data_IF_974146424793
#
_entry.id   IF_974146424793
#
_cell.length_a   1.000
_cell.length_b   1.000
_cell.length_c   1.000
_cell.angle_alpha   90.00
_cell.angle_beta   90.00
_cell.angle_gamma   90.00
#
_symmetry.space_group_name_H-M   'P 1'
#
loop_
_entity.id
_entity.type
_entity.pdbx_description
1 polymer ?
#
# COMPACT_ATOMS: atom_id res chain seq x y z
N UNK A 1 16.41 75.36 15.18
CA UNK A 1 15.20 74.50 15.69
C UNK A 1 14.93 74.49 13.80
N UNK A 2 14.84 73.01 13.22
CA UNK A 2 14.28 72.79 11.99
C UNK A 2 14.66 71.46 11.60
N UNK A 3 13.83 70.75 12.05
CA UNK A 3 13.90 68.75 11.50
C UNK A 3 14.79 68.55 10.66
N UNK A 4 15.17 67.04 10.90
CA UNK A 4 15.88 66.01 10.72
C UNK A 4 14.80 65.38 10.18
N UNK A 5 14.63 65.09 8.55
CA UNK A 5 14.12 63.73 8.55
C UNK A 5 15.00 62.82 8.27
N UNK A 6 14.59 61.81 8.52
CA UNK A 6 15.05 60.39 9.03
C UNK A 6 14.30 59.58 7.53
N UNK A 7 15.12 59.26 6.85
CA UNK A 7 14.25 58.32 5.60
C UNK A 7 14.73 57.06 6.02
N UNK A 8 13.22 55.89 6.74
CA UNK A 8 13.29 54.84 7.77
C UNK A 8 12.89 54.01 6.16
N UNK A 9 14.41 53.47 5.74
CA UNK A 9 14.91 51.87 5.01
C UNK A 9 13.89 50.90 5.45
N UNK A 10 13.01 50.58 5.21
CA UNK A 10 12.01 49.68 5.06
C UNK A 10 12.62 48.51 4.82
N UNK A 11 13.19 47.64 5.21
CA UNK A 11 13.60 46.33 5.64
C UNK A 11 12.50 45.18 5.52
N UNK A 12 11.52 45.18 4.67
CA UNK A 12 10.53 44.05 4.06
C UNK A 12 11.38 42.46 4.06
N UNK A 13 11.32 41.99 5.28
CA UNK A 13 12.48 40.26 5.39
C UNK A 13 11.39 39.76 5.13
N UNK A 14 11.04 39.32 3.72
CA UNK A 14 10.23 38.06 3.20
C UNK A 14 10.72 36.69 3.68
N UNK A 15 10.69 36.25 4.62
CA UNK A 15 10.11 34.72 5.28
C UNK A 15 9.64 34.15 4.05
N UNK A 16 10.88 33.41 3.43
CA UNK A 16 10.00 32.38 2.69
C UNK A 16 9.68 30.92 3.48
N UNK A 17 8.61 30.99 3.23
CA UNK A 17 7.74 29.57 3.65
C UNK A 17 8.63 28.59 3.11
N UNK A 18 9.36 27.75 3.57
CA UNK A 18 9.12 26.73 2.89
C UNK A 18 8.40 25.57 2.90
N UNK A 19 7.46 25.63 1.93
CA UNK A 19 6.56 24.71 1.77
C UNK A 19 7.28 22.92 2.28
N UNK A 20 7.04 22.99 3.51
CA UNK A 20 6.94 21.71 4.13
C UNK A 20 6.21 20.66 2.91
N UNK A 21 6.64 19.10 3.13
CA UNK A 21 6.25 18.18 2.34
C UNK A 21 5.95 16.89 3.21
N UNK A 22 4.88 16.22 2.93
CA UNK A 22 4.19 15.81 3.83
C UNK A 22 5.60 14.17 4.29
N UNK A 23 5.83 13.97 5.18
CA UNK A 23 6.59 12.16 5.11
C UNK A 23 5.75 11.55 5.76
N UNK A 24 6.47 10.04 5.25
CA UNK A 24 5.67 8.95 5.96
C UNK A 24 6.68 8.20 7.31
N UNK A 25 6.26 7.96 7.97
CA UNK A 25 6.44 6.74 9.34
C UNK A 25 6.88 4.97 8.16
N UNK A 26 8.35 5.25 7.86
CA UNK A 26 8.41 3.44 7.85
C UNK A 26 8.96 2.83 9.51
N UNK A 27 8.59 1.67 9.78
CA UNK A 27 8.62 1.01 10.58
C UNK A 27 8.84 -0.44 10.63
N UNK A 28 9.64 -0.94 11.35
CA UNK A 28 9.87 -2.69 11.08
C UNK A 28 10.90 -3.19 12.64
N UNK A 29 11.07 -4.62 13.22
CA UNK A 29 11.97 -4.88 13.74
C UNK A 29 12.56 -6.03 12.71
N UNK A 30 13.98 -6.35 13.16
CA UNK A 30 15.03 -6.71 12.45
C UNK A 30 15.44 -8.41 13.59
N UNK A 31 15.10 -9.50 12.95
CA UNK A 31 15.38 -10.58 13.71
C UNK A 31 16.23 -11.46 12.99
N UNK A 32 16.88 -12.24 14.17
CA UNK A 32 17.68 -13.30 12.99
C UNK A 32 17.06 -14.18 12.56
N UNK A 33 17.72 -15.64 12.15
CA UNK A 33 17.34 -16.39 11.65
C UNK A 33 16.77 -17.82 12.47
N UNK A 34 16.57 -18.01 13.43
CA UNK A 34 16.22 -17.73 14.99
C UNK A 34 15.30 -17.41 15.13
N UNK A 35 14.89 -16.14 14.65
CA UNK A 35 13.19 -15.42 15.18
C UNK A 35 13.43 -14.70 16.26
N UNK A 36 14.91 -14.47 16.23
CA UNK A 36 14.96 -13.99 17.89
C UNK A 36 15.57 -12.52 17.96
N UNK A 37 15.09 -11.40 18.17
CA UNK A 37 15.10 -9.88 17.81
C UNK A 37 16.22 -9.53 17.85
N UNK A 38 16.90 -8.66 17.41
CA UNK A 38 18.60 -8.06 17.17
C UNK A 38 18.76 -6.79 17.83
N UNK A 39 19.25 -6.71 19.06
CA UNK A 39 19.72 -5.61 19.07
C UNK A 39 20.38 -4.99 18.56
N UNK A 40 20.25 -3.16 18.70
CA UNK A 40 21.27 -2.36 18.18
C UNK A 40 21.81 -2.56 16.36
N UNK A 41 21.54 -3.44 15.58
CA UNK A 41 21.63 -3.53 14.28
C UNK A 41 22.09 -1.88 13.29
N UNK A 42 22.20 -2.07 12.41
CA UNK A 42 22.60 -0.65 11.65
C UNK A 42 21.73 -0.96 10.32
N UNK A 43 20.69 -0.33 10.49
CA UNK A 43 19.94 0.25 8.91
C UNK A 43 20.22 1.67 8.93
N UNK A 44 20.43 1.32 7.28
CA UNK A 44 20.85 2.53 6.10
C UNK A 44 19.85 2.35 5.57
N UNK A 45 19.49 2.94 5.14
CA UNK A 45 18.39 3.43 3.70
C UNK A 45 18.80 4.23 2.71
N UNK A 46 18.41 3.46 1.58
CA UNK A 46 19.59 4.07 0.51
C UNK A 46 17.95 4.47 -0.80
N UNK A 47 18.36 5.45 -0.92
CA UNK A 47 17.41 5.76 -2.41
C UNK A 47 17.30 4.30 -3.86
N UNK A 48 16.20 3.85 -4.10
CA UNK A 48 15.79 2.96 -4.43
C UNK A 48 17.20 2.65 -5.85
N UNK A 49 17.81 1.31 -6.05
CA UNK A 49 18.54 0.61 -7.14
C UNK A 49 20.07 1.38 -6.95
N UNK A 50 20.29 2.24 -5.64
CA UNK A 50 21.28 2.96 -5.40
C UNK A 50 22.60 2.64 -4.35
N UNK A 51 23.58 3.35 -4.36
CA UNK A 51 24.11 3.01 -2.72
C UNK A 51 24.40 4.28 -2.26
N UNK A 52 23.46 5.30 -2.42
CA UNK A 52 23.28 6.63 -2.15
C UNK A 52 22.51 6.58 -0.82
N UNK A 53 22.97 6.90 0.05
CA UNK A 53 21.88 7.19 1.37
C UNK A 53 20.13 8.11 1.20
N UNK A 54 19.33 8.24 1.41
CA UNK A 54 18.02 8.75 1.99
C UNK A 54 18.40 9.46 2.93
N UNK A 55 17.86 10.96 2.44
CA UNK A 55 17.93 11.73 3.33
C UNK A 55 16.13 11.30 4.40
N UNK A 56 16.41 11.03 5.73
CA UNK A 56 15.47 10.66 6.51
C UNK A 56 15.00 12.12 7.36
N UNK A 57 14.12 11.94 7.94
CA UNK A 57 13.07 13.22 8.73
C UNK A 57 12.98 12.62 10.26
N UNK A 58 13.00 14.01 10.61
CA UNK A 58 12.75 13.60 12.64
C UNK A 58 10.88 13.55 12.43
N UNK A 59 9.61 13.78 12.32
CA UNK A 59 9.04 13.56 12.21
C UNK A 59 7.90 14.24 11.23
N UNK A 60 6.91 13.81 10.72
CA UNK A 60 5.89 13.89 9.57
C UNK A 60 6.05 14.67 8.73
N UNK A 61 6.79 15.84 8.69
CA UNK A 61 6.85 17.13 7.64
C UNK A 61 8.16 17.47 8.22
N UNK A 62 8.89 17.76 6.87
CA UNK A 62 10.03 17.59 6.32
C UNK A 62 10.50 19.19 7.67
N UNK A 63 9.56 20.50 7.96
CA UNK A 63 10.02 21.36 8.27
C UNK A 63 10.68 20.83 9.75
N UNK A 64 10.40 19.42 10.23
CA UNK A 64 10.49 19.22 11.76
C UNK A 64 12.24 18.99 11.57
N UNK A 65 12.79 18.95 10.46
CA UNK A 65 14.46 18.50 10.58
C UNK A 65 14.79 17.32 10.08
N UNK A 66 16.40 17.09 9.24
CA UNK A 66 16.53 15.74 9.14
C UNK A 66 17.17 15.23 10.45
N UNK A 67 16.80 13.31 10.41
CA UNK A 67 17.17 12.07 11.01
C UNK A 67 18.83 11.67 10.49
N UNK A 68 19.45 11.53 11.45
CA UNK A 68 20.87 10.96 10.88
C UNK A 68 20.11 9.16 10.02
N UNK A 69 20.98 9.15 8.83
CA UNK A 69 20.85 7.70 8.17
C UNK A 69 22.45 7.24 7.74
N UNK A 70 23.06 6.35 8.76
CA UNK A 70 22.39 4.91 9.57
C UNK A 70 21.01 5.22 10.87
N UNK A 71 20.22 4.80 10.79
CA UNK A 71 19.50 4.59 12.34
C UNK A 71 19.77 2.90 13.03
N UNK A 72 19.58 2.92 14.05
CA UNK A 72 20.05 1.85 14.87
C UNK A 72 18.49 1.23 15.33
N UNK A 73 18.52 0.08 15.75
CA UNK A 73 17.48 -0.58 16.32
C UNK A 73 17.77 -0.86 17.84
N UNK A 74 16.30 -0.42 18.26
CA UNK A 74 16.35 -0.25 19.80
C UNK A 74 16.63 -1.83 20.79
N UNK A 75 16.66 -1.59 21.93
CA UNK A 75 16.53 -2.97 22.94
C UNK A 75 15.46 -4.12 22.44
N UNK A 76 14.38 -4.05 21.77
CA UNK A 76 13.35 -4.74 21.40
C UNK A 76 13.48 -5.18 19.70
N UNK A 77 14.73 -4.34 19.14
CA UNK A 77 14.87 -5.07 17.85
C UNK A 77 14.47 -4.17 16.60
N UNK A 78 13.07 -3.04 17.42
CA UNK A 78 12.62 -2.11 16.26
C UNK A 78 13.41 -1.04 16.02
N UNK A 79 12.88 -0.78 14.75
CA UNK A 79 13.76 0.51 13.71
C UNK A 79 12.93 1.20 13.67
N UNK A 80 12.40 2.46 13.32
CA UNK A 80 11.64 3.87 12.67
C UNK A 80 12.36 4.98 12.19
N UNK A 81 12.05 5.41 10.69
CA UNK A 81 12.24 6.65 10.41
C UNK A 81 11.18 7.42 9.72
N UNK A 82 11.21 8.93 8.89
CA UNK A 82 10.04 9.04 8.08
C UNK A 82 11.03 9.64 6.61
N UNK A 83 10.76 9.60 5.48
CA UNK A 83 10.73 9.87 4.27
C UNK A 83 9.79 9.91 3.67
N UNK A 84 10.27 10.94 2.73
CA UNK A 84 9.42 11.53 1.55
C UNK A 84 8.71 10.25 0.96
N UNK A 85 8.06 10.57 0.16
CA UNK A 85 7.21 9.41 -1.20
C UNK A 85 8.62 8.99 -1.77
N UNK A 86 8.37 7.77 -2.09
CA UNK A 86 9.42 7.20 -3.19
C UNK A 86 9.90 5.51 -2.80
N UNK A 87 10.56 5.61 -3.65
CA UNK A 87 11.13 3.79 -3.78
C UNK A 87 12.57 3.65 -2.51
N UNK A 88 12.72 3.20 -2.02
CA UNK A 88 14.02 3.12 -1.40
C UNK A 88 14.56 1.45 -0.75
N UNK A 89 15.79 1.61 -0.58
CA UNK A 89 16.44 0.06 0.10
C UNK A 89 16.75 -0.11 1.04
N UNK A 90 16.35 -0.90 1.86
CA UNK A 90 16.61 -0.88 3.25
C UNK A 90 17.89 -1.45 3.20
N UNK A 91 18.68 -1.53 3.83
CA UNK A 91 20.30 -2.34 4.50
C UNK A 91 20.19 -2.49 5.99
N UNK A 92 20.57 -3.88 6.62
CA UNK A 92 20.58 -4.39 7.65
C UNK A 92 22.33 -4.78 7.86
N UNK A 93 22.74 -4.31 8.73
CA UNK A 93 24.26 -4.85 9.09
C UNK A 93 24.12 -5.17 10.16
N UNK A 94 24.91 -6.51 10.93
CA UNK A 94 25.07 -6.27 12.73
C UNK A 94 25.94 -7.62 12.56
N UNK A 95 27.66 -7.42 13.29
CA UNK A 95 28.27 -8.86 13.62
C UNK A 95 27.23 -9.56 14.20
N UNK A 96 27.68 -11.06 13.30
CA UNK A 96 26.81 -12.02 14.03
C UNK A 96 25.52 -12.02 13.12
N UNK A 97 24.84 -11.43 12.43
CA UNK A 97 23.62 -11.37 11.56
C UNK A 97 24.00 -11.58 10.15
N UNK A 98 23.57 -12.10 9.19
CA UNK A 98 23.56 -12.23 7.85
C UNK A 98 22.88 -10.91 7.56
N UNK A 99 23.93 -9.92 7.05
CA UNK A 99 23.83 -8.98 6.41
C UNK A 99 22.20 -9.34 5.03
N UNK A 100 21.33 -8.42 5.06
CA UNK A 100 20.41 -8.41 4.15
C UNK A 100 19.88 -7.03 3.47
N UNK A 101 19.55 -6.98 2.59
CA UNK A 101 19.20 -5.86 2.05
C UNK A 101 17.27 -6.13 1.30
N UNK A 102 16.12 -5.62 1.93
CA UNK A 102 15.46 -5.44 1.56
C UNK A 102 15.44 -4.38 0.33
N UNK A 103 15.25 -4.62 -1.05
CA UNK A 103 15.05 -3.93 -1.84
C UNK A 103 13.17 -3.27 -2.39
N UNK A 104 13.36 -2.06 -2.82
CA UNK A 104 11.99 -1.48 -3.46
C UNK A 104 10.88 -1.63 -2.35
N UNK A 105 11.53 -0.80 -1.46
CA UNK A 105 10.71 -0.26 -0.14
C UNK A 105 10.22 1.09 -0.38
N UNK A 106 8.60 0.67 -1.52
CA UNK A 106 7.59 2.13 -1.47
C UNK A 106 7.16 2.83 -0.67
N UNK A 107 7.65 4.29 -0.14
CA UNK A 107 6.96 4.61 1.13
C UNK A 107 6.25 5.67 0.38
N UNK A 108 4.73 6.19 1.43
CA UNK A 108 4.06 7.28 0.41
C UNK A 108 3.38 6.94 -0.41
N UNK A 109 3.19 5.78 -1.31
CA UNK A 109 2.45 5.75 -1.91
C UNK A 109 0.85 5.95 -1.31
N UNK A 110 -0.39 6.83 -1.74
CA UNK A 110 -1.47 6.48 -0.99
C UNK A 110 -1.69 4.95 -1.09
N UNK A 111 -1.34 4.42 -0.69
CA UNK A 111 -2.35 3.26 -0.28
C UNK A 111 -1.99 2.79 1.40
N UNK A 112 -2.70 3.10 2.36
CA UNK A 112 -2.62 3.30 3.76
C UNK A 112 -1.55 2.53 4.49
N UNK A 113 -0.42 3.73 4.53
CA UNK A 113 0.51 3.47 6.21
C UNK A 113 -0.77 2.82 7.12
N UNK A 114 -0.04 1.83 7.58
CA UNK A 114 -1.23 0.94 8.59
C UNK A 114 -0.56 -0.58 9.11
N UNK A 115 0.69 -0.87 9.12
CA UNK A 115 0.98 -1.38 9.68
C UNK A 115 0.58 -3.14 9.50
N UNK A 116 1.69 -3.66 8.85
CA UNK A 116 1.63 -5.40 8.55
C UNK A 116 0.83 -6.33 7.68
N UNK A 117 1.02 -5.63 6.61
CA UNK A 117 0.83 -6.55 5.45
C UNK A 117 1.37 -6.39 4.21
N UNK A 118 2.85 -7.31 4.01
CA UNK A 118 2.93 -6.99 2.80
C UNK A 118 2.86 -7.45 1.47
N UNK A 119 1.47 -7.38 1.72
CA UNK A 119 0.47 -8.11 0.71
C UNK A 119 0.40 -7.36 -0.41
N UNK A 120 0.24 -7.46 -1.60
CA UNK A 120 -0.26 -6.19 -3.25
C UNK A 120 -1.85 -5.92 -2.87
N UNK A 121 -2.27 -5.17 -2.81
CA UNK A 121 -3.64 -4.06 -2.76
C UNK A 121 -3.95 -4.40 -4.29
N UNK A 122 -5.46 -5.04 -4.07
CA UNK A 122 -6.06 -4.84 -5.35
C UNK A 122 -6.15 -3.44 -5.98
N UNK A 123 -5.81 -2.51 -5.57
CA UNK A 123 -5.69 -0.35 -5.48
C UNK A 123 -4.44 -0.54 -6.49
N UNK A 124 -2.87 -1.44 -6.29
CA UNK A 124 -2.12 -0.90 -6.83
C UNK A 124 -2.51 -2.27 -8.42
N UNK A 125 -3.10 -2.71 -8.88
CA UNK A 125 -3.56 -3.25 -10.31
C UNK A 125 -4.91 -1.59 -10.46
N UNK A 126 -5.16 -1.08 -9.90
CA UNK A 126 -6.35 -0.27 -10.30
C UNK A 126 -7.69 -0.27 -10.01
N UNK A 127 -7.90 -1.22 -8.95
CA UNK A 127 -9.05 -1.42 -8.55
C UNK A 127 -9.74 -0.05 -7.91
N UNK A 128 -11.17 0.84 -7.55
CA UNK A 128 -11.59 2.25 -7.23
C UNK A 128 -12.16 1.82 -6.33
N UNK A 129 -12.07 1.68 -4.89
CA UNK A 129 -12.69 2.34 -4.03
C UNK A 129 -14.13 3.07 -4.15
N UNK A 130 -15.06 2.50 -3.72
CA UNK A 130 -15.88 3.14 -3.18
C UNK A 130 -16.93 4.52 -5.08
N UNK A 131 -16.81 3.60 -6.25
CA UNK A 131 -17.24 4.37 -7.23
C UNK A 131 -17.77 3.36 -7.76
N UNK A 132 -18.05 3.71 -8.88
CA UNK A 132 -19.49 2.51 -9.66
C UNK A 132 -19.17 1.67 -10.52
N UNK A 133 -17.61 2.02 -10.81
CA UNK A 133 -16.78 1.54 -12.14
C UNK A 133 -16.81 -0.36 -11.57
N UNK A 134 -16.79 -0.92 -12.79
CA UNK A 134 -16.74 -2.94 -12.76
C UNK A 134 -15.30 -3.21 -12.29
N UNK A 135 -14.74 -3.35 -11.14
CA UNK A 135 -13.53 -4.08 -10.40
C UNK A 135 -13.13 -5.46 -11.00
N UNK A 136 -13.66 -5.84 -11.80
CA UNK A 136 -13.43 -7.57 -11.73
C UNK A 136 -11.97 -7.78 -12.21
N UNK A 137 -12.20 -6.83 -13.71
CA UNK A 137 -10.43 -7.26 -14.26
C UNK A 137 -9.16 -6.82 -13.43
N UNK A 138 -9.29 -5.68 -12.54
CA UNK A 138 -8.31 -5.36 -11.69
C UNK A 138 -8.06 -6.46 -10.89
N UNK A 139 -9.09 -6.94 -9.89
CA UNK A 139 -9.04 -8.08 -8.85
C UNK A 139 -8.39 -9.15 -9.39
N UNK A 140 -9.20 -9.51 -10.79
CA UNK A 140 -8.45 -10.97 -11.50
C UNK A 140 -6.71 -10.02 -11.38
N UNK A 141 -6.10 -9.34 -12.08
CA UNK A 141 -5.35 -8.97 -12.42
C UNK A 141 -4.20 -9.35 -10.89
N UNK A 142 -4.76 -9.04 -10.21
CA UNK A 142 -3.84 -8.65 -8.64
C UNK A 142 -3.78 -10.87 -8.21
N UNK A 143 -5.21 -11.47 -8.46
CA UNK A 143 -5.02 -12.71 -8.71
C UNK A 143 -4.35 -13.41 -9.12
N UNK A 144 -4.28 -13.12 -10.22
CA UNK A 144 -2.96 -13.43 -11.33
C UNK A 144 -1.67 -13.23 -10.88
N UNK A 145 -0.76 -12.16 -10.76
CA UNK A 145 0.13 -11.67 -10.21
C UNK A 145 0.78 -12.78 -8.86
N UNK A 146 -0.04 -12.88 -8.21
CA UNK A 146 0.24 -13.38 -6.62
C UNK A 146 0.16 -14.57 -7.17
N UNK A 147 -0.60 -15.10 -7.79
CA UNK A 147 -0.50 -16.91 -8.19
C UNK A 147 0.69 -17.51 -9.39
N UNK A 148 0.93 -16.17 -10.05
CA UNK A 148 1.97 -16.55 -11.05
C UNK A 148 3.69 -16.44 -9.83
N UNK A 149 3.37 -16.06 -8.36
CA UNK A 149 4.29 -15.28 -7.92
C UNK A 149 4.38 -16.69 -6.71
N UNK A 150 3.37 -18.35 -6.70
CA UNK A 150 3.90 -19.04 -6.00
C UNK A 150 2.59 -18.85 -4.93
N UNK A 151 1.62 -18.30 -4.99
CA UNK A 151 0.61 -18.01 -4.48
C UNK A 151 0.52 -16.72 -3.04
N UNK A 152 -0.26 -16.37 -2.05
CA UNK A 152 -0.10 -15.81 -1.03
C UNK A 152 -0.99 -14.84 -0.66
N UNK A 153 -1.64 -13.67 0.12
CA UNK A 153 -2.95 -12.93 0.02
C UNK A 153 -2.52 -12.13 -0.68
N UNK A 154 -3.78 -11.01 -0.86
CA UNK A 154 -4.09 -10.07 -1.58
C UNK A 154 -4.73 -9.36 -0.83
N UNK A 155 -4.63 -7.83 -0.26
CA UNK A 155 -5.03 -6.30 0.79
C UNK A 155 -6.12 -6.12 -0.23
N UNK A 156 -7.42 -6.17 0.19
CA UNK A 156 -8.72 -5.56 -0.16
C UNK A 156 -8.76 -4.56 0.78
N UNK A 157 -8.72 -3.38 0.00
CA UNK A 157 -8.75 -1.72 1.42
C UNK A 157 -10.29 -1.77 1.83
N UNK A 158 -10.25 -0.94 3.23
CA UNK A 158 -11.94 -0.59 3.04
C UNK A 158 -11.78 -0.09 2.11
N UNK A 159 -13.64 -0.34 1.81
CA UNK A 159 -14.69 0.18 0.92
C UNK A 159 -14.99 -0.83 -0.23
N UNK A 160 -16.28 -0.36 -1.21
CA UNK A 160 -16.95 -0.69 -1.68
C UNK A 160 -16.54 -1.15 -3.10
N UNK A 161 -16.27 -2.63 -3.58
CA UNK A 161 -15.55 -2.76 -4.94
C UNK A 161 -16.89 -3.58 -6.17
N UNK A 162 -17.26 -2.90 -6.55
CA UNK A 162 -18.04 -3.84 -7.49
C UNK A 162 -17.34 -4.72 -8.31
N UNK A 163 -18.30 -5.92 -8.27
CA UNK A 163 -17.71 -6.78 -9.27
C UNK A 163 -18.64 -7.47 -10.21
N UNK A 164 -18.76 -7.64 -11.51
CA UNK A 164 -19.58 -8.26 -12.71
C UNK A 164 -21.07 -6.98 -13.00
N UNK A 165 -20.84 -6.28 -13.09
CA UNK A 165 -21.56 -4.94 -12.96
C UNK A 165 -22.57 -5.46 -14.53
N UNK A 166 -23.86 -5.26 -14.45
CA UNK A 166 -24.75 -5.51 -15.58
C UNK A 166 -24.47 -4.63 -16.60
N UNK A 167 -24.51 -5.08 -17.92
CA UNK A 167 -23.98 -3.75 -18.78
C UNK A 167 -22.10 -3.64 -19.21
N UNK A 168 -21.59 -4.30 -18.62
CA UNK A 168 -19.99 -4.68 -18.70
C UNK A 168 -19.98 -5.51 -20.07
N UNK A 169 -19.82 -4.72 -21.22
CA UNK A 169 -19.53 -5.03 -22.86
C UNK A 169 -18.23 -6.08 -22.99
N UNK A 170 -17.67 -6.21 -21.72
CA UNK A 170 -16.54 -6.62 -21.93
C UNK A 170 -16.45 -8.38 -22.61
N UNK A 171 -16.18 -8.55 -23.39
CA UNK A 171 -16.31 -9.76 -24.66
C UNK A 171 -15.17 -10.84 -24.21
N UNK A 172 -14.30 -10.84 -23.11
CA UNK A 172 -13.10 -11.77 -22.59
C UNK A 172 -13.80 -12.44 -21.03
N UNK A 173 -14.81 -11.92 -20.38
CA UNK A 173 -15.83 -13.04 -19.85
C UNK A 173 -15.43 -13.63 -19.02
N UNK A 174 -14.56 -13.46 -18.13
CA UNK A 174 -14.95 -14.33 -16.75
C UNK A 174 -15.83 -12.80 -16.25
N UNK A 175 -16.80 -13.90 -15.72
CA UNK A 175 -18.01 -12.75 -14.78
C UNK A 175 -18.39 -12.64 -13.55
N UNK A 176 -16.97 -12.74 -12.82
CA UNK A 176 -15.81 -12.83 -11.34
C UNK A 176 -14.99 -12.84 -11.21
N UNK A 177 -15.00 -12.66 -9.92
CA UNK A 177 -13.44 -13.26 -9.12
C UNK A 177 -13.08 -14.94 -9.34
N UNK A 178 -11.99 -14.71 -10.20
CA UNK A 178 -10.96 -16.39 -10.59
C UNK A 178 -9.86 -15.96 -9.21
N UNK A 179 -10.53 -17.33 -8.21
CA UNK A 179 -9.75 -17.22 -7.01
C UNK A 179 -8.48 -18.45 -7.61
N UNK A 180 -7.08 -17.89 -7.88
CA UNK A 180 -6.20 -19.41 -8.36
C UNK A 180 -5.58 -19.94 -7.09
N UNK A 181 -4.06 -21.28 -7.43
CA UNK A 181 -3.95 -21.78 -6.74
C UNK A 181 -3.20 -20.80 -5.67
N UNK A 182 -3.36 -21.41 -4.27
CA UNK A 182 -2.63 -20.51 -3.45
C UNK A 182 -3.32 -19.39 -2.89
N UNK A 183 -3.88 -18.55 -3.64
CA UNK A 183 -4.53 -17.06 -3.01
C UNK A 183 -5.28 -16.74 -2.43
N UNK A 184 -5.66 -16.42 -1.90
CA UNK A 184 -6.35 -15.44 0.09
C UNK A 184 -6.35 -14.12 -0.14
N UNK A 185 -8.21 -13.50 -0.75
CA UNK A 185 -8.52 -12.26 -0.13
C UNK A 185 -8.27 -12.23 1.01
N UNK A 186 -7.78 -10.76 1.34
CA UNK A 186 -7.90 -10.55 3.25
C UNK A 186 -8.42 -9.28 3.26
N UNK A 187 -9.71 -8.93 3.25
CA UNK A 187 -10.39 -7.63 3.80
C UNK A 187 -9.76 -6.56 4.86
N UNK A 188 -9.67 -5.50 4.82
CA UNK A 188 -9.46 -4.35 5.57
C UNK A 188 -10.80 -4.44 5.96
N UNK A 189 -11.22 -4.08 7.73
CA UNK A 189 -12.25 -3.43 8.35
C UNK A 189 -13.60 -2.77 7.37
N UNK A 190 -14.45 -3.02 6.91
CA UNK A 190 -15.48 -2.28 5.91
C UNK A 190 -14.98 -2.75 4.64
N UNK A 191 -13.76 -3.49 3.90
CA UNK A 191 -13.96 -4.27 2.57
C UNK A 191 -14.97 -4.89 2.44
N UNK A 192 -15.65 -4.44 1.29
CA UNK A 192 -17.06 -4.92 0.43
C UNK A 192 -16.48 -5.29 -0.47
N UNK A 193 -17.39 -6.46 -1.18
CA UNK A 193 -17.12 -6.86 -2.32
C UNK A 193 -18.78 -6.74 -3.05
N UNK A 194 -19.12 -5.82 -4.06
CA UNK A 194 -20.74 -5.58 -4.03
C UNK A 194 -20.71 -6.68 -5.62
N UNK A 195 -22.21 -7.32 -5.68
CA UNK A 195 -22.34 -8.04 -6.61
C UNK A 195 -23.53 -7.43 -6.74
N UNK A 196 -24.20 -6.51 -7.96
CA UNK A 196 -25.23 -5.86 -8.32
C UNK A 196 -26.10 -6.97 -9.03
N UNK A 197 -27.38 -6.28 -8.72
CA UNK A 197 -28.20 -7.44 -9.34
C UNK A 197 -27.76 -7.05 -10.85
N UNK A 198 -27.66 -8.04 -11.89
CA UNK A 198 -27.93 -8.54 -13.32
C UNK A 198 -29.12 -7.45 -13.40
N UNK A 199 -29.23 -6.27 -14.36
CA UNK A 199 -30.28 -5.54 -15.00
C UNK A 199 -30.29 -6.25 -16.67
N UNK A 200 -31.16 -6.74 -17.05
CA UNK A 200 -31.77 -6.76 -18.19
C UNK A 200 -31.48 -8.41 -18.61
N UNK A 201 -31.35 -9.46 -18.25
CA UNK A 201 -31.19 -10.99 -18.80
C UNK A 201 -32.49 -11.68 -18.69
N UNK A 202 -33.44 -11.06 -19.91
CA UNK A 202 -34.71 -11.77 -20.44
C UNK A 202 -34.31 -13.75 -20.65
N UNK A 203 -32.73 -14.13 -20.78
CA UNK A 203 -32.80 -15.25 -20.72
C UNK A 203 -31.90 -15.97 -19.57
N UNK A 204 -32.67 -17.01 -18.63
CA UNK A 204 -32.53 -17.82 -17.58
C UNK A 204 -32.41 -16.74 -16.03
N UNK A 205 -32.85 -16.95 -15.11
CA UNK A 205 -32.72 -15.98 -13.62
C UNK A 205 -31.50 -16.79 -13.06
N UNK A 206 -30.75 -17.52 -13.73
CA UNK A 206 -29.40 -17.67 -13.55
C UNK A 206 -28.46 -17.27 -14.48
N UNK A 207 -28.30 -16.07 -15.15
CA UNK A 207 -27.39 -15.78 -15.95
C UNK A 207 -25.90 -15.94 -15.38
N UNK A 208 -25.22 -16.64 -15.49
CA UNK A 208 -23.95 -16.74 -15.37
C UNK A 208 -22.78 -16.41 -14.72
N UNK A 209 -23.83 -15.25 -13.28
CA UNK A 209 -22.57 -14.71 -12.93
C UNK A 209 -22.32 -15.58 -11.42
N UNK A 210 -21.32 -16.69 -11.35
CA UNK A 210 -20.78 -16.56 -10.34
C UNK A 210 -19.50 -15.19 -9.79
N UNK A 211 -20.33 -15.29 -8.72
CA UNK A 211 -19.24 -13.66 -7.97
C UNK A 211 -17.66 -14.56 -7.87
N UNK A 212 -17.50 -15.74 -7.06
CA UNK A 212 -16.40 -15.69 -7.34
C UNK A 212 -16.09 -17.32 -7.69
N UNK A 213 -14.86 -17.70 -8.66
CA UNK A 213 -14.95 -19.08 -8.66
C UNK A 213 -13.64 -19.30 -8.67
N UNK A 214 -13.35 -20.92 -8.22
CA UNK A 214 -11.53 -21.50 -8.33
C UNK A 214 -11.73 -22.85 -8.72
N UNK A 215 -12.16 -22.46 -9.80
CA UNK A 215 -12.17 -23.72 -10.89
C UNK A 215 -10.74 -24.45 -10.78
N UNK A 216 -11.13 -25.61 -10.63
CA UNK A 216 -9.80 -26.61 -9.81
C UNK A 216 -8.47 -26.35 -9.23
N UNK A 217 -8.71 -24.88 -8.46
CA UNK A 217 -7.97 -24.14 -7.30
C UNK A 217 -7.55 -25.14 -6.12
N UNK A 218 -6.45 -24.86 -5.32
CA UNK A 218 -6.14 -25.18 -4.07
C UNK A 218 -5.72 -24.25 -3.59
N UNK A 219 -5.86 -24.72 -2.11
CA UNK A 219 -5.60 -23.33 -1.21
C UNK A 219 -6.15 -22.21 -1.39
N UNK A 220 -6.84 -22.01 -1.49
CA UNK A 220 -7.62 -20.76 -1.94
C UNK A 220 -7.71 -20.15 -0.42
N UNK A 221 -8.52 -18.77 -0.11
CA UNK A 221 -9.27 -18.38 1.13
C UNK A 221 -10.20 -16.84 0.85
N UNK A 222 -10.60 -16.88 1.46
CA UNK A 222 -11.27 -15.60 2.18
C UNK A 222 -11.58 -15.06 3.24
N UNK A 223 -10.30 -13.94 3.58
CA UNK A 223 -10.65 -13.65 5.12
C UNK A 223 -10.74 -12.35 5.39
N UNK A 224 -11.98 -11.82 6.18
CA UNK A 224 -12.30 -10.72 7.01
C UNK A 224 -12.99 -9.78 5.68
N UNK A 225 -13.36 -10.08 4.45
CA UNK A 225 -14.30 -9.95 3.58
C UNK A 225 -15.40 -9.85 3.55
N UNK A 226 -16.46 -9.35 3.38
CA UNK A 226 -17.79 -8.65 3.25
C UNK A 226 -18.31 -9.06 1.74
N UNK A 227 -19.11 -9.90 1.78
CA UNK A 227 -20.13 -10.30 0.44
C UNK A 227 -21.29 -9.69 0.38
N UNK A 228 -21.50 -8.58 -0.79
CA UNK A 228 -22.71 -8.38 -0.57
C UNK A 228 -23.30 -8.37 -2.06
N UNK A 229 -24.53 -8.65 -2.08
CA UNK A 229 -25.52 -9.35 -3.02
C UNK A 229 -26.79 -8.27 -2.83
N UNK A 230 -26.55 -7.16 -3.94
CA UNK A 230 -27.78 -6.23 -4.28
C UNK A 230 -29.38 -6.65 -5.14
N UNK A 231 -30.03 -6.60 -4.25
CA UNK A 231 -31.26 -7.18 -4.73
C UNK A 231 -31.77 -6.56 -5.70
N UNK A 232 -31.90 -6.59 -6.49
CA UNK A 232 -33.06 -6.31 -7.92
C UNK A 232 -34.14 -6.13 -7.58
N UNK A 233 -34.29 -4.81 -7.78
CA UNK A 233 -35.68 -3.89 -7.95
C UNK A 233 -36.44 -4.42 -8.99
#
# INVERSE_FOLDING_TARGET
MRKMIVAALGVLLLAAAVLADTTYRVEDDVRNQSGVVVSGATVTVYNADTTTPATLYSGIDTALGTKSNPVYTDSSGRYWFYALPGRYDIKVERTGVTTYTREDVIVGASGGGGGGSDWPSIEDYGAGAGDTTDDTDEINAAVAAVSASGGGKILVPSGDFYVNKAGATSSTSQSGIILMDGVTLVGEPGARIIIPAQQGSTASPFPSCWAISADGAYGIGIEDLEIVFEDGQ
#
